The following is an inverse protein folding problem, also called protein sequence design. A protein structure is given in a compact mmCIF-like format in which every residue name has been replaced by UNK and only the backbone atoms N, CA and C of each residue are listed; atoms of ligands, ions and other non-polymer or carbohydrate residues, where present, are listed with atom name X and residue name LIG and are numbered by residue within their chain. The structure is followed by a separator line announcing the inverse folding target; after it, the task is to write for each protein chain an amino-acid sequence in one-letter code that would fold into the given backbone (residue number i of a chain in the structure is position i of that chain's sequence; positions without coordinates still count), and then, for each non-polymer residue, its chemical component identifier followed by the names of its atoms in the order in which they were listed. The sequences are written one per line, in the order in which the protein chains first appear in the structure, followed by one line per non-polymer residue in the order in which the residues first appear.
data_IF_432610683628
#
_entry.id   IF_432610683628
#
_cell.length_a   1.000
_cell.length_b   1.000
_cell.length_c   1.000
_cell.angle_alpha   90.00
_cell.angle_beta   90.00
_cell.angle_gamma   90.00
#
_symmetry.space_group_name_H-M   'P 1'
#
loop_
_entity.id
_entity.type
_entity.pdbx_description
1 polymer ?
#
# COMPACT_ATOMS: atom_id res chain seq x y z
N UNK A 1 13.01 13.60 29.62
CA UNK A 1 12.17 14.07 28.96
C UNK A 1 10.60 13.97 28.71
N UNK A 2 9.24 14.79 28.80
CA UNK A 2 7.96 13.83 28.98
C UNK A 2 7.43 13.01 28.28
N UNK A 3 7.05 11.88 28.85
CA UNK A 3 6.54 11.15 27.99
C UNK A 3 5.51 12.11 26.55
N UNK A 4 5.51 11.25 25.54
CA UNK A 4 4.77 11.75 24.35
C UNK A 4 3.85 10.75 24.49
N UNK A 5 2.84 11.58 25.28
CA UNK A 5 1.64 10.77 25.60
C UNK A 5 1.18 10.38 23.99
N UNK A 6 0.80 9.29 24.20
CA UNK A 6 -0.25 8.10 22.88
C UNK A 6 -1.27 8.81 23.00
N UNK A 7 -1.68 9.26 22.00
CA UNK A 7 -3.07 10.06 21.62
C UNK A 7 -3.92 8.78 21.03
N UNK A 8 -4.35 7.66 21.26
CA UNK A 8 -5.15 6.43 20.93
C UNK A 8 -5.68 6.79 19.74
N UNK A 9 -6.84 7.61 20.19
CA UNK A 9 -8.27 8.21 19.31
C UNK A 9 -7.70 8.90 18.13
N UNK A 10 -6.04 9.91 18.10
CA UNK A 10 -5.82 10.61 16.93
C UNK A 10 -4.92 9.60 16.13
N UNK A 11 -4.66 8.24 16.99
CA UNK A 11 -3.95 7.02 15.68
C UNK A 11 -5.12 6.43 14.92
N UNK A 12 -6.68 6.34 15.86
CA UNK A 12 -7.65 5.38 15.37
C UNK A 12 -7.94 6.56 14.06
N UNK A 13 -8.55 7.93 14.40
CA UNK A 13 -9.12 8.58 12.96
C UNK A 13 -7.80 8.93 12.19
N UNK A 14 -7.03 8.68 12.57
CA UNK A 14 -5.64 9.12 11.30
C UNK A 14 -5.84 7.43 10.17
N UNK A 15 -5.41 6.77 11.45
CA UNK A 15 -5.70 5.72 10.43
C UNK A 15 -6.58 4.85 9.68
N UNK A 16 -7.97 4.75 10.57
CA UNK A 16 -9.32 4.79 9.49
C UNK A 16 -9.92 5.74 8.14
N UNK A 17 -8.80 7.04 8.65
CA UNK A 17 -9.27 8.14 7.69
C UNK A 17 -8.28 7.90 6.49
N UNK A 18 -6.68 7.77 6.64
CA UNK A 18 -5.57 6.75 5.57
C UNK A 18 -6.46 5.29 4.91
N UNK A 19 -6.94 4.42 5.68
CA UNK A 19 -7.71 3.57 4.98
C UNK A 19 -8.92 3.72 4.26
N UNK A 20 -9.51 4.84 4.69
CA UNK A 20 -10.44 5.13 3.67
C UNK A 20 -10.07 5.73 2.76
N UNK A 21 -9.11 6.40 2.25
CA UNK A 21 -8.65 7.30 1.02
C UNK A 21 -8.17 6.38 0.46
N UNK A 22 -7.15 5.00 1.02
CA UNK A 22 -6.45 4.21 -0.05
C UNK A 22 -7.87 3.44 -0.72
N UNK A 23 -8.90 3.35 0.50
CA UNK A 23 -9.56 1.97 -0.56
C UNK A 23 -10.23 2.80 -1.42
N UNK A 24 -11.01 4.12 -1.30
CA UNK A 24 -11.86 4.90 -2.74
C UNK A 24 -10.43 5.01 -3.65
N UNK A 25 -8.91 5.10 -3.49
CA UNK A 25 -8.42 5.87 -4.38
C UNK A 25 -8.23 4.72 -5.10
N UNK A 26 -8.54 3.17 -4.72
CA UNK A 26 -8.94 1.80 -5.53
C UNK A 26 -9.31 2.23 -6.72
N UNK A 27 -10.48 2.59 -6.65
CA UNK A 27 -11.72 2.87 -7.56
C UNK A 27 -11.48 4.11 -8.22
N UNK A 28 -10.90 4.98 -7.81
CA UNK A 28 -10.42 6.10 -8.69
C UNK A 28 -9.33 5.87 -9.72
N UNK A 29 -8.27 4.86 -9.80
CA UNK A 29 -7.72 4.16 -10.10
C UNK A 29 -8.02 2.89 -11.57
N UNK A 30 -9.45 2.63 -11.09
CA UNK A 30 -9.75 1.83 -12.21
C UNK A 30 -10.41 2.75 -13.02
N UNK A 31 -11.14 3.66 -12.65
CA UNK A 31 -11.75 4.57 -13.41
C UNK A 31 -10.61 5.42 -14.09
N UNK A 32 -9.30 5.69 -13.74
CA UNK A 32 -8.12 6.39 -14.68
C UNK A 32 -8.05 5.24 -15.81
N UNK A 33 -7.74 4.39 -15.45
CA UNK A 33 -7.01 3.15 -16.43
C UNK A 33 -8.51 2.86 -17.46
N UNK A 34 -9.86 2.97 -16.96
CA UNK A 34 -10.78 2.64 -18.15
C UNK A 34 -10.53 3.01 -18.96
N UNK A 35 -10.00 4.78 -19.06
CA UNK A 35 -10.03 5.76 -20.45
C UNK A 35 -9.28 5.26 -21.30
N UNK A 36 -7.76 4.49 -20.65
CA UNK A 36 -7.03 4.72 -21.47
C UNK A 36 -5.78 5.94 -22.12
N UNK A 37 -6.16 7.05 -21.39
CA UNK A 37 -5.30 8.03 -21.30
C UNK A 37 -4.05 8.29 -20.89
N UNK A 38 -3.85 7.28 -19.64
CA UNK A 38 -2.75 7.45 -19.28
C UNK A 38 -2.28 5.78 -18.94
N UNK A 39 -1.11 5.07 -19.43
CA UNK A 39 -0.57 3.36 -19.08
C UNK A 39 -0.84 3.35 -17.51
N UNK A 40 -0.67 2.28 -17.09
CA UNK A 40 -0.59 2.31 -15.80
C UNK A 40 0.99 2.58 -15.35
N UNK A 41 2.13 2.23 -16.28
CA UNK A 41 3.34 3.04 -15.95
C UNK A 41 3.35 4.10 -15.75
N UNK A 42 2.74 4.65 -16.72
CA UNK A 42 2.48 6.53 -16.23
C UNK A 42 2.18 7.05 -15.62
N UNK A 43 1.03 6.50 -14.68
CA UNK A 43 0.11 6.71 -13.79
C UNK A 43 1.04 6.59 -12.20
N UNK A 44 1.64 5.09 -12.48
CA UNK A 44 2.83 4.67 -11.35
C UNK A 44 3.61 5.68 -11.36
N UNK A 45 4.17 6.35 -12.52
CA UNK A 45 5.00 7.43 -12.10
C UNK A 45 5.15 8.32 -11.18
N UNK A 46 4.32 8.85 -12.09
CA UNK A 46 3.51 10.33 -11.47
C UNK A 46 3.36 10.11 -10.10
N UNK A 47 2.49 8.83 -9.80
CA UNK A 47 2.31 8.72 -8.53
C UNK A 47 3.52 9.31 -7.66
N UNK A 48 4.65 7.66 -8.21
CA UNK A 48 6.26 8.21 -7.09
C UNK A 48 6.39 9.38 -7.20
N UNK A 49 6.60 10.15 -8.25
CA UNK A 49 7.19 11.50 -8.89
C UNK A 49 6.94 12.23 -7.64
N UNK A 50 5.21 12.53 -7.83
CA UNK A 50 4.62 13.60 -6.76
C UNK A 50 4.74 13.48 -5.34
N UNK A 51 4.70 12.11 -4.95
CA UNK A 51 4.79 11.56 -3.38
C UNK A 51 6.66 11.75 -3.43
N UNK A 52 7.35 11.29 -3.70
CA UNK A 52 8.53 12.04 -3.90
C UNK A 52 9.16 13.15 -3.60
N UNK A 53 8.53 14.20 -4.31
CA UNK A 53 8.98 15.95 -4.44
C UNK A 53 8.11 15.85 -2.92
N UNK A 54 6.74 15.85 -2.52
CA UNK A 54 5.85 16.41 -1.70
C UNK A 54 7.17 15.89 -0.53
N UNK A 55 7.38 14.64 0.00
CA UNK A 55 8.08 13.65 0.45
C UNK A 55 9.43 14.38 0.91
N UNK A 56 10.29 14.99 -0.30
CA UNK A 56 11.40 15.63 0.00
C UNK A 56 11.27 17.01 0.24
N UNK A 57 9.99 17.88 0.60
CA UNK A 57 10.01 18.99 0.83
C UNK A 57 9.56 18.90 2.24
N UNK A 58 8.94 18.17 2.90
CA UNK A 58 8.56 17.94 3.79
C UNK A 58 9.73 17.78 4.89
N UNK A 59 10.91 16.48 4.16
CA UNK A 59 11.95 16.29 4.68
C UNK A 59 12.63 17.81 4.87
N UNK A 60 12.72 18.30 3.83
CA UNK A 60 14.11 19.33 4.01
C UNK A 60 13.45 20.62 5.18
N UNK A 61 12.12 20.29 5.62
CA UNK A 61 11.69 21.50 6.70
C UNK A 61 11.83 20.38 8.03
N UNK A 62 11.70 19.18 7.84
CA UNK A 62 11.59 18.67 9.62
C UNK A 62 12.76 17.79 9.78
N UNK A 63 13.57 16.91 8.65
CA UNK A 63 15.00 16.01 8.62
C UNK A 63 15.58 16.60 7.73
N UNK A 64 16.78 17.24 7.50
CA UNK A 64 17.68 17.14 6.38
C UNK A 64 18.21 16.17 6.49
N UNK A 65 18.45 15.67 7.85
CA UNK A 65 19.65 14.60 7.73
C UNK A 65 19.15 13.06 6.99
N UNK A 66 18.18 12.88 6.68
CA UNK A 66 17.25 12.26 5.89
C UNK A 66 17.73 12.17 5.06
N UNK A 67 18.63 12.88 3.80
CA UNK A 67 19.01 13.17 2.45
C UNK A 67 20.66 12.35 2.45
N UNK A 68 21.12 11.97 3.63
CA UNK A 68 22.01 11.51 3.76
C UNK A 68 22.48 10.02 3.81
N UNK A 69 22.43 9.18 2.83
CA UNK A 69 22.69 7.94 2.70
C UNK A 69 23.93 7.24 2.34
N UNK A 70 24.10 6.01 3.07
CA UNK A 70 24.96 5.08 3.19
C UNK A 70 24.76 4.39 1.71
N UNK A 71 26.05 3.59 1.08
CA UNK A 71 26.19 3.05 -0.29
C UNK A 71 25.56 1.46 0.01
N UNK A 72 25.28 1.19 1.54
CA UNK A 72 24.64 0.38 1.59
C UNK A 72 22.99 0.33 2.01
N UNK A 73 22.61 1.28 2.44
CA UNK A 73 21.55 2.05 2.83
C UNK A 73 21.12 2.33 1.10
N UNK A 74 21.83 2.92 0.18
CA UNK A 74 21.51 3.21 -0.85
C UNK A 74 21.18 1.95 -1.97
N UNK A 75 21.75 0.33 -1.58
CA UNK A 75 21.53 -0.54 -2.42
C UNK A 75 20.11 -0.78 -1.87
N UNK A 76 19.77 -1.62 -0.26
CA UNK A 76 18.43 -1.40 0.11
C UNK A 76 17.66 -0.89 -0.56
N UNK A 77 17.32 0.64 -0.34
CA UNK A 77 16.26 1.18 -0.78
C UNK A 77 16.22 1.06 -2.45
N UNK A 78 17.41 0.94 -3.00
CA UNK A 78 16.72 0.87 -4.25
C UNK A 78 16.33 -0.55 -5.04
N UNK A 79 16.53 -1.45 -4.63
CA UNK A 79 15.63 -3.24 -4.51
C UNK A 79 14.47 -2.37 -3.23
N UNK A 80 14.30 -2.14 -2.51
CA UNK A 80 12.48 -1.74 -1.79
C UNK A 80 12.15 -0.86 -3.14
N UNK A 81 12.06 0.34 -3.50
CA UNK A 81 11.83 1.01 -4.33
C UNK A 81 11.42 0.56 -5.76
N UNK A 82 12.26 -0.71 -6.18
CA UNK A 82 11.95 -1.06 -7.81
C UNK A 82 11.23 -2.26 -7.21
N UNK A 83 11.75 -3.26 -6.37
CA UNK A 83 11.15 -4.49 -6.62
C UNK A 83 9.73 -4.76 -5.56
N UNK A 84 9.92 -3.10 -4.20
CA UNK A 84 8.64 -3.71 -3.30
C UNK A 84 7.75 -2.31 -4.04
N UNK A 85 8.09 -1.06 -4.30
CA UNK A 85 7.42 0.15 -4.46
C UNK A 85 6.88 -0.30 -5.90
N UNK A 86 8.02 0.27 -6.79
CA UNK A 86 7.26 0.17 -8.39
C UNK A 86 6.73 -0.93 -8.75
N UNK A 87 6.54 -1.90 -8.74
CA UNK A 87 6.45 -3.15 -8.90
C UNK A 87 4.96 -3.41 -8.08
N UNK A 88 4.77 -3.33 -7.63
CA UNK A 88 3.89 -3.34 -5.87
C UNK A 88 2.30 -2.34 -7.00
N UNK A 89 2.91 -1.14 -6.88
CA UNK A 89 2.12 -0.22 -7.47
C UNK A 89 1.28 -0.14 -8.91
N UNK A 90 2.29 -0.85 -9.72
CA UNK A 90 2.47 -1.22 -11.31
C UNK A 90 1.48 -2.52 -11.38
N UNK A 91 1.49 -3.37 -10.23
CA UNK A 91 0.88 -4.85 -10.69
C UNK A 91 -0.61 -4.51 -10.19
N UNK A 92 -0.36 -3.56 -9.05
CA UNK A 92 -1.96 -3.35 -8.24
C UNK A 92 -2.89 -2.34 -9.62
N UNK A 93 -1.89 -1.47 -10.21
CA UNK A 93 -2.69 -0.76 -10.98
C UNK A 93 -3.52 -1.96 -12.30
N UNK A 94 -2.41 -2.41 -12.95
CA UNK A 94 -2.76 -3.27 -13.78
C UNK A 94 -3.54 -4.69 -13.34
N UNK A 95 -3.91 -4.98 -11.78
CA UNK A 95 -5.14 -5.92 -11.62
C UNK A 95 -5.96 -4.97 -11.29
N UNK A 96 -6.41 -4.22 -10.82
CA UNK A 96 -7.52 -2.94 -10.31
C UNK A 96 -8.27 -2.36 -12.14
N UNK A 97 -7.02 -2.52 -13.06
CA UNK A 97 -7.98 -2.40 -14.43
C UNK A 97 -8.31 -3.93 -14.87
N UNK A 98 -8.18 -4.62 -14.57
CA UNK A 98 -8.71 -6.00 -15.28
C UNK A 98 -9.77 -7.07 -14.22
N UNK A 99 -9.94 -6.83 -13.22
CA UNK A 99 -10.44 -7.10 -11.66
C UNK A 99 -11.21 -6.23 -10.71
N UNK A 100 -12.26 -6.98 -10.39
CA UNK A 100 -12.90 -5.66 -8.90
C UNK A 100 -11.95 -5.10 -7.85
N UNK A 101 -11.89 -4.05 -7.60
CA UNK A 101 -10.94 -3.56 -6.96
C UNK A 101 -10.91 -3.83 -5.36
N UNK A 102 -11.88 -4.53 -4.93
CA UNK A 102 -12.15 -5.38 -3.56
C UNK A 102 -11.31 -6.32 -3.89
N UNK A 103 -11.34 -7.10 -5.28
CA UNK A 103 -10.92 -8.63 -5.19
C UNK A 103 -9.38 -8.51 -5.16
N UNK A 104 -9.01 -7.29 -5.96
CA UNK A 104 -7.69 -7.24 -6.03
C UNK A 104 -6.44 -7.02 -4.96
N UNK A 105 -7.74 -6.50 -3.85
CA UNK A 105 -6.52 -5.92 -2.69
C UNK A 105 -6.72 -6.98 -1.82
N UNK A 106 -7.77 -7.75 -1.95
CA UNK A 106 -7.28 -9.15 -1.01
C UNK A 106 -6.33 -10.38 -1.68
N UNK A 107 -6.24 -10.36 -2.67
CA UNK A 107 -4.74 -10.99 -3.10
C UNK A 107 -3.64 -10.22 -2.60
N UNK A 108 -3.78 -8.96 -2.47
CA UNK A 108 -2.75 -8.28 -2.10
C UNK A 108 -2.76 -8.39 -0.99
N UNK A 109 -3.05 -8.56 -0.04
CA UNK A 109 -3.13 -8.90 1.21
C UNK A 109 -2.67 -10.22 1.52
N UNK A 110 -2.54 -10.95 0.79
CA UNK A 110 -1.73 -12.49 0.95
C UNK A 110 -0.35 -12.09 1.27
N UNK A 111 -0.11 -11.04 0.92
CA UNK A 111 1.65 -10.85 1.53
C UNK A 111 1.58 -10.59 3.39
N UNK A 112 0.66 -10.60 3.70
CA UNK A 112 0.80 -10.62 5.23
C UNK A 112 0.78 -11.66 5.90
N UNK A 113 0.27 -12.75 5.55
CA UNK A 113 0.80 -14.23 6.04
C UNK A 113 1.81 -14.79 5.30
N UNK A 114 2.02 -14.46 3.76
CA UNK A 114 3.11 -14.80 3.31
C UNK A 114 4.77 -14.44 3.98
N UNK A 115 4.56 -13.04 4.05
CA UNK A 115 5.63 -12.44 4.99
C UNK A 115 6.01 -13.46 6.46
N UNK A 116 5.25 -13.91 6.93
CA UNK A 116 5.35 -14.84 8.29
C UNK A 116 5.95 -16.32 8.19
N UNK A 117 5.12 -16.62 6.64
CA UNK A 117 6.15 -17.66 6.33
C UNK A 117 7.71 -17.74 5.99
N UNK A 118 7.77 -16.97 5.36
CA UNK A 118 8.93 -16.32 5.04
C UNK A 118 10.01 -15.96 6.53
N UNK A 119 9.10 -15.45 7.08
CA UNK A 119 10.03 -15.19 8.74
C UNK A 119 10.37 -16.50 9.08
N UNK A 120 9.35 -17.41 8.95
CA UNK A 120 9.38 -18.76 9.62
C UNK A 120 10.75 -19.41 8.92
N UNK A 121 11.01 -19.41 7.44
CA UNK A 121 11.32 -20.60 6.98
C UNK A 121 12.75 -19.71 6.50
N UNK A 122 13.03 -18.19 6.16
CA UNK A 122 14.45 -18.04 6.33
C UNK A 122 14.93 -17.44 7.73
N UNK A 123 14.35 -16.76 8.22
CA UNK A 123 14.73 -16.60 9.45
C UNK A 123 14.69 -17.36 10.96
N UNK A 124 14.21 -18.21 11.21
CA UNK A 124 13.66 -19.17 11.33
C UNK A 124 12.98 -18.67 12.85
N UNK A 125 12.43 -17.87 12.91
CA UNK A 125 11.07 -17.07 13.68
C UNK A 125 10.44 -17.84 14.42
N UNK A 126 10.04 -18.08 15.22
CA UNK A 126 8.72 -19.07 16.30
C UNK A 126 7.54 -18.44 15.71
N UNK A 127 6.74 -18.61 14.92
CA UNK A 127 5.76 -18.61 14.10
C UNK A 127 4.33 -19.25 15.22
N UNK A 128 3.52 -18.43 15.69
CA UNK A 128 2.45 -18.84 16.83
C UNK A 128 1.67 -19.61 15.76
N UNK A 129 1.17 -20.27 16.40
CA UNK A 129 -0.21 -21.47 15.82
C UNK A 129 -1.45 -20.73 14.94
N UNK A 130 -1.61 -19.48 15.74
CA UNK A 130 -2.11 -18.32 14.81
C UNK A 130 -2.38 -18.28 13.48
N UNK A 131 -0.74 -18.21 13.46
CA UNK A 131 -0.77 -17.39 11.97
C UNK A 131 -0.91 -19.02 10.71
N UNK A 132 -0.80 -20.07 11.33
CA UNK A 132 -1.11 -21.00 10.57
C UNK A 132 -2.54 -21.44 10.32
N UNK A 133 -3.41 -20.88 11.28
CA UNK A 133 -5.46 -20.92 10.70
C UNK A 133 -5.07 -19.89 10.17
N UNK A 134 -4.38 -18.74 10.35
CA UNK A 134 -4.77 -17.69 9.27
C UNK A 134 -4.44 -17.68 8.23
N UNK A 135 -3.41 -18.16 7.94
CA UNK A 135 -3.26 -18.35 6.43
C UNK A 135 -4.28 -19.47 5.96
N UNK A 136 -4.47 -20.52 6.61
CA UNK A 136 -5.68 -21.14 6.03
C UNK A 136 -6.80 -20.58 5.78
N UNK A 137 -7.57 -19.80 6.57
CA UNK A 137 -8.32 -18.61 6.50
C UNK A 137 -8.21 -17.76 5.25
N UNK A 138 -7.14 -17.34 4.87
CA UNK A 138 -6.75 -16.44 3.86
C UNK A 138 -6.56 -17.56 2.37
N UNK A 139 -6.02 -18.32 2.34
CA UNK A 139 -6.32 -19.33 1.26
C UNK A 139 -7.77 -19.96 0.81
N UNK A 140 -8.15 -20.54 1.94
CA UNK A 140 -9.82 -20.71 1.71
C UNK A 140 -10.85 -19.74 1.19
N UNK A 141 -10.93 -18.37 2.23
CA UNK A 141 -11.12 -17.34 1.75
C UNK A 141 -11.08 -16.71 0.17
N UNK A 142 -9.73 -16.98 -0.16
CA UNK A 142 -9.38 -16.23 -2.03
C UNK A 142 -9.99 -17.66 -2.70
N UNK A 143 -9.50 -18.74 -2.24
CA UNK A 143 -10.69 -19.77 -3.12
C UNK A 143 -12.15 -19.31 -3.12
N UNK A 144 -12.61 -19.03 -2.24
CA UNK A 144 -14.18 -18.58 -2.22
C UNK A 144 -14.04 -17.18 -3.44
N UNK A 145 -13.39 -16.08 -3.07
CA UNK A 145 -13.34 -14.82 -3.46
C UNK A 145 -13.38 -15.10 -5.35
N UNK A 146 -12.23 -15.87 -5.29
CA UNK A 146 -11.86 -16.29 -6.70
C UNK A 146 -12.64 -17.42 -7.27
N UNK A 147 -13.65 -17.78 -7.40
CA UNK A 147 -14.66 -19.04 -7.74
C UNK A 147 -13.71 -20.06 -8.21
N UNK A 148 -12.69 -20.54 -7.80
CA UNK A 148 -11.74 -21.60 -8.58
C UNK A 148 -12.44 -22.97 -9.28
N UNK A 149 -13.68 -23.13 -8.73
CA UNK A 149 -14.90 -23.81 -9.67
C UNK A 149 -15.54 -23.37 -10.44
N UNK A 150 -15.62 -21.95 -10.57
CA UNK A 150 -16.50 -21.37 -11.42
C UNK A 150 -15.95 -20.49 -12.13
N UNK A 151 -14.51 -19.96 -12.29
CA UNK A 151 -13.48 -18.85 -13.29
C UNK A 151 -14.51 -17.81 -13.96
N UNK A 152 -14.95 -17.16 -12.63
CA UNK A 152 -15.94 -15.90 -13.51
C UNK A 152 -14.15 -15.01 -13.54
N UNK A 153 -13.06 -14.90 -13.25
CA UNK A 153 -12.29 -14.02 -12.26
C UNK A 153 -11.60 -13.74 -14.47
N UNK A 154 -10.62 -12.73 -14.58
CA UNK A 154 -9.79 -12.70 -15.42
C UNK A 154 -8.46 -13.44 -15.07
N UNK A 155 -8.02 -14.10 -15.40
CA UNK A 155 -6.60 -14.88 -15.26
C UNK A 155 -5.32 -13.88 -14.98
N UNK A 156 -5.60 -13.19 -15.94
CA UNK A 156 -4.41 -11.64 -16.26
C UNK A 156 -4.90 -11.43 -14.75
N UNK A 157 -5.90 -10.74 -14.62
CA UNK A 157 -5.97 -9.55 -13.17
C UNK A 157 -5.18 -10.54 -11.78
N UNK A 158 -6.10 -11.76 -11.69
CA UNK A 158 -5.06 -12.87 -10.79
C UNK A 158 -3.63 -12.66 -10.65
N UNK A 159 -3.40 -12.74 -11.79
CA UNK A 159 -1.62 -13.05 -12.26
C UNK A 159 -1.17 -11.57 -11.67
N UNK A 160 -2.02 -10.56 -11.91
CA UNK A 160 -1.36 -9.45 -11.57
C UNK A 160 -1.27 -8.68 -9.98
N UNK A 161 -2.40 -9.27 -9.85
CA UNK A 161 -2.90 -8.86 -7.89
C UNK A 161 -1.74 -10.18 -7.33
N UNK A 162 -1.76 -11.35 -7.53
CA UNK A 162 -0.41 -11.88 -7.10
C UNK A 162 0.69 -11.64 -6.78
N UNK A 163 1.15 -10.80 -8.30
CA UNK A 163 2.64 -10.44 -8.39
C UNK A 163 2.65 -8.93 -7.56
N UNK A 164 1.44 -8.42 -7.32
CA UNK A 164 1.58 -7.31 -6.24
C UNK A 164 1.70 -7.50 -5.01
N UNK A 165 0.99 -8.98 -4.44
CA UNK A 165 1.09 -9.17 -3.23
C UNK A 165 2.45 -9.92 -3.18
N UNK A 166 3.49 -10.24 -3.94
CA UNK A 166 5.00 -10.92 -4.04
C UNK A 166 5.41 -9.30 -3.90
N UNK A 167 5.44 -8.48 -4.55
CA UNK A 167 6.24 -7.21 -4.28
C UNK A 167 5.86 -6.30 -3.09
N UNK A 168 4.93 -6.86 -2.13
CA UNK A 168 3.83 -6.13 -1.22
C UNK A 168 5.03 -7.08 -0.16
N UNK A 169 5.58 -8.33 -0.34
CA UNK A 169 6.35 -8.84 0.38
C UNK A 169 7.52 -8.10 0.67
N UNK A 170 8.31 -8.52 -0.68
CA UNK A 170 9.55 -7.40 -1.13
C UNK A 170 9.44 -6.05 0.09
N UNK A 171 8.66 -5.65 -0.12
CA UNK A 171 8.19 -4.20 0.45
C UNK A 171 8.41 -4.31 2.10
N UNK A 172 7.60 -5.32 2.68
CA UNK A 172 7.61 -5.38 3.97
C UNK A 172 9.14 -5.90 4.62
N UNK A 173 9.44 -6.84 4.11
CA UNK A 173 10.96 -7.05 4.46
C UNK A 173 11.88 -6.55 4.15
N UNK A 174 12.17 -6.12 3.41
CA UNK A 174 12.89 -4.72 2.85
C UNK A 174 12.94 -3.70 3.80
N UNK A 175 11.47 -3.20 4.36
CA UNK A 175 10.70 -1.88 4.51
C UNK A 175 11.75 -2.00 6.19
N UNK A 176 11.34 -3.28 6.63
CA UNK A 176 11.73 -3.64 7.62
C UNK A 176 12.84 -3.55 8.65
N UNK A 177 13.96 -3.75 7.01
CA UNK A 177 15.26 -3.77 7.51
C UNK A 177 16.12 -2.81 7.29
N UNK A 178 15.25 -1.95 6.09
CA UNK A 178 15.69 0.05 6.20
C UNK A 178 14.88 0.62 7.24
N UNK A 179 14.39 0.80 7.87
CA UNK A 179 14.05 0.96 9.57
C UNK A 179 14.80 0.83 10.67
N UNK A 180 15.86 -0.26 10.42
CA UNK A 180 16.59 -0.24 11.48
C UNK A 180 17.75 0.91 11.21
N UNK A 181 17.69 1.17 10.04
CA UNK A 181 19.07 2.37 9.92
C UNK A 181 18.71 3.40 9.70
N UNK A 182 17.28 3.61 9.45
CA UNK A 182 16.99 5.03 8.74
C UNK A 182 15.59 5.09 9.05
N UNK A 183 15.96 6.59 9.20
CA UNK A 183 13.97 6.85 9.36
C UNK A 183 13.03 6.74 8.32
N UNK A 184 11.70 6.78 8.98
CA UNK A 184 10.77 6.51 7.77
C UNK A 184 10.41 6.89 6.96
N UNK A 185 9.99 8.45 6.64
CA UNK A 185 10.56 9.53 6.00
C UNK A 185 11.06 9.57 4.71
N UNK A 186 12.91 8.85 5.56
CA UNK A 186 13.96 9.34 4.43
C UNK A 186 13.54 7.78 3.80
N UNK A 187 13.52 6.67 4.14
CA UNK A 187 13.11 5.29 3.95
C UNK A 187 12.38 5.40 2.50
N UNK A 188 11.24 5.91 2.81
CA UNK A 188 10.26 6.51 1.98
C UNK A 188 10.59 7.25 0.53
N UNK A 189 11.17 8.51 0.97
CA UNK A 189 11.71 9.53 -0.34
C UNK A 189 12.68 8.95 -0.92
N UNK A 190 13.75 8.23 -0.48
CA UNK A 190 14.75 7.18 -1.45
C UNK A 190 13.90 5.85 -2.13
N UNK A 191 12.94 5.35 -1.79
CA UNK A 191 11.88 4.38 -2.40
C UNK A 191 11.27 4.81 -3.40
N UNK A 192 10.78 6.03 -3.16
CA UNK A 192 10.03 6.88 -4.29
C UNK A 192 11.09 7.44 -5.22
N UNK A 193 12.31 7.48 -4.53
CA UNK A 193 13.30 8.00 -6.08
C UNK A 193 13.49 7.01 -7.00
N UNK A 194 13.64 5.89 -6.09
CA UNK A 194 14.16 4.55 -6.82
C UNK A 194 13.04 4.42 -8.21
N UNK A 195 11.60 4.14 -7.05
CA UNK A 195 10.55 3.70 -7.94
C UNK A 195 10.37 4.93 -9.60
N UNK A 196 10.61 6.16 -9.28
CA UNK A 196 10.54 7.30 -10.34
C UNK A 196 11.19 6.76 -10.91
N UNK A 197 12.66 6.89 -10.89
CA UNK A 197 13.88 6.72 -11.73
C UNK A 197 13.82 5.83 -12.51
N UNK A 198 13.14 4.48 -11.84
CA UNK A 198 13.12 3.01 -12.76
C UNK A 198 12.07 3.57 -13.64
N UNK A 199 10.71 4.21 -13.35
CA UNK A 199 9.84 4.28 -13.94
C UNK A 199 9.88 5.64 -15.27
N UNK A 200 10.86 6.58 -14.98
CA UNK A 200 11.27 7.55 -15.96
C UNK A 200 12.41 6.88 -17.12
N UNK A 201 12.28 5.00 -17.09
CA UNK A 201 13.14 5.00 -17.87
C UNK A 201 12.20 3.58 -18.95
N UNK A 202 10.94 3.36 -18.35
CA UNK A 202 9.96 1.94 -18.43
C UNK A 202 8.33 2.98 -18.88
N UNK A 203 8.13 3.83 -19.03
CA UNK A 203 7.08 4.56 -18.85
C UNK A 203 6.53 4.97 -20.27
N UNK A 204 7.48 5.48 -20.86
CA UNK A 204 7.44 6.22 -22.20
C UNK A 204 6.68 7.34 -22.14
N UNK A 205 6.77 8.00 -20.88
CA UNK A 205 6.23 9.36 -20.58
C UNK A 205 6.46 10.86 -21.33
N UNK A 206 7.36 10.35 -22.14
CA UNK A 206 7.12 11.35 -23.30
C UNK A 206 6.40 11.19 -24.28
N UNK A 207 5.78 10.52 -24.61
CA UNK A 207 4.33 10.37 -24.91
C UNK A 207 3.37 10.63 -24.45
N UNK A 208 3.14 11.45 -23.55
CA UNK A 208 2.05 11.79 -22.54
C UNK A 208 1.71 12.57 -23.95
N UNK A 209 -0.02 12.48 -24.12
CA UNK A 209 -0.41 13.78 -24.25
C UNK A 209 -1.22 14.85 -23.12
N UNK A 210 -0.44 15.77 -22.96
CA UNK A 210 -0.79 16.78 -21.97
C UNK A 210 -2.20 17.23 -22.73
N UNK A 211 -2.55 17.62 -23.68
CA UNK A 211 -3.43 18.18 -24.05
C UNK A 211 -5.26 16.97 -23.80
N UNK A 212 -4.75 15.49 -23.72
CA UNK A 212 -5.68 14.41 -23.27
C UNK A 212 -5.92 14.54 -22.32
N UNK A 213 -5.30 15.10 -20.96
CA UNK A 213 -5.44 15.16 -19.55
C UNK A 213 -6.50 16.24 -19.21
N UNK A 214 -6.75 16.93 -20.15
CA UNK A 214 -7.94 17.93 -19.89
C UNK A 214 -9.37 17.67 -20.86
N UNK A 215 -9.43 16.48 -21.58
CA UNK A 215 -10.34 15.65 -22.09
C UNK A 215 -11.64 15.53 -20.77
N UNK A 216 -12.70 15.76 -21.08
CA UNK A 216 -13.63 15.85 -19.88
C UNK A 216 -13.86 14.15 -20.12
N UNK A 217 -14.18 13.08 -18.79
CA UNK A 217 -14.12 11.83 -18.21
C UNK A 217 -15.18 11.66 -18.55
N UNK A 218 -16.20 10.65 -18.01
CA UNK A 218 -17.11 9.89 -17.21
C UNK A 218 -16.55 9.07 -16.05
N UNK A 219 -17.29 9.59 -14.78
CA UNK A 219 -16.82 8.98 -13.41
C UNK A 219 -17.36 7.37 -13.74
N UNK A 220 -17.62 6.86 -14.34
CA UNK A 220 -17.88 5.69 -14.73
C UNK A 220 -19.28 5.11 -13.73
N UNK A 221 -19.49 3.67 -13.65
CA UNK A 221 -20.46 2.97 -12.56
C UNK A 221 -21.56 4.06 -12.23
N UNK A 222 -22.04 3.97 -11.03
CA UNK A 222 -23.18 4.95 -10.27
C UNK A 222 -23.16 6.74 -10.96
N UNK A 223 -21.76 6.96 -10.61
CA UNK A 223 -21.50 8.28 -10.90
C UNK A 223 -21.14 8.41 -12.89
N UNK A 224 -21.68 7.97 -13.66
CA UNK A 224 -21.55 7.65 -14.83
C UNK A 224 -22.19 9.04 -15.76
N UNK A 225 -23.52 9.46 -14.74
CA UNK A 225 -23.71 11.01 -15.04
C UNK A 225 -23.17 12.25 -14.92
N UNK A 226 -21.67 11.87 -14.31
CA UNK A 226 -20.92 12.57 -13.94
C UNK A 226 -20.09 13.01 -14.49
N UNK A 227 -19.64 14.36 -15.42
CA UNK A 227 -18.27 14.21 -16.01
C UNK A 227 -17.29 15.19 -15.25
N UNK A 228 -15.88 14.53 -15.83
CA UNK A 228 -14.85 15.99 -14.98
C UNK A 228 -13.57 15.77 -15.89
N UNK A 229 -12.95 16.74 -15.78
CA UNK A 229 -11.53 16.83 -16.68
C UNK A 229 -10.57 15.86 -15.84
N UNK A 230 -9.75 14.61 -16.61
CA UNK A 230 -8.94 13.66 -16.26
C UNK A 230 -7.98 14.00 -15.32
N UNK A 231 -7.76 15.07 -15.37
CA UNK A 231 -6.19 15.77 -14.19
C UNK A 231 -7.40 15.93 -13.04
N UNK A 232 -8.28 15.87 -13.04
CA UNK A 232 -9.32 16.02 -11.39
C UNK A 232 -8.93 14.45 -10.64
N UNK A 233 -9.51 13.09 -11.06
CA UNK A 233 -8.88 12.17 -10.44
C UNK A 233 -7.08 11.82 -10.64
N UNK A 234 -6.88 12.32 -11.37
CA UNK A 234 -5.24 11.99 -11.57
C UNK A 234 -4.84 12.93 -10.08
N UNK A 235 -5.56 14.17 -9.98
CA UNK A 235 -4.36 14.61 -9.27
C UNK A 235 -5.11 14.25 -7.48
N UNK A 236 -6.87 13.81 -7.41
CA UNK A 236 -6.98 13.04 -5.98
C UNK A 236 -6.19 11.80 -5.60
N UNK A 237 -5.31 11.30 -6.85
CA UNK A 237 -4.49 10.03 -6.70
C UNK A 237 -3.14 10.26 -6.49
N UNK A 238 -2.67 11.51 -7.14
CA UNK A 238 -1.50 11.37 -7.16
C UNK A 238 -1.15 12.64 -5.51
N UNK A 239 -1.94 13.03 -4.90
CA UNK A 239 -1.63 14.18 -3.67
C UNK A 239 -2.26 13.52 -2.43
N UNK A 240 -3.88 13.19 -2.57
CA UNK A 240 -4.23 12.55 -1.40
C UNK A 240 -4.36 11.02 -1.70
N UNK A 241 -4.38 10.17 -2.68
CA UNK A 241 -4.20 9.03 -2.69
C UNK A 241 -2.65 8.18 -2.24
N UNK A 242 -1.97 9.25 -2.41
CA UNK A 242 -0.60 8.48 -2.83
C UNK A 242 -0.15 9.46 -1.44
N UNK A 243 0.21 10.99 -1.62
CA UNK A 243 1.34 11.40 -0.14
C UNK A 243 0.22 11.92 0.88
N UNK A 244 -1.02 12.37 0.82
CA UNK A 244 -1.55 12.61 2.33
C UNK A 244 -1.92 11.22 2.71
N UNK A 245 -2.33 10.24 2.54
CA UNK A 245 -2.61 8.87 2.95
C UNK A 245 -1.17 8.23 3.86
N UNK A 246 -0.24 8.43 3.11
CA UNK A 246 0.87 8.22 3.78
C UNK A 246 1.37 8.76 5.37
N UNK A 247 1.21 9.81 5.33
CA UNK A 247 1.69 10.87 6.06
C UNK A 247 0.44 10.74 6.95
N UNK A 248 -0.92 10.71 7.17
CA UNK A 248 -1.60 9.94 8.01
C UNK A 248 -1.83 8.26 8.46
N UNK A 249 -1.09 7.70 7.83
CA UNK A 249 -0.37 6.01 8.16
C UNK A 249 0.63 6.59 8.90
N UNK A 250 1.41 7.50 9.29
CA UNK A 250 2.28 7.47 9.50
C UNK A 250 2.30 8.07 11.36
N UNK A 251 1.04 9.19 11.29
CA UNK A 251 0.30 9.69 12.62
C UNK A 251 0.01 8.60 13.23
N UNK A 252 -1.13 7.47 12.25
CA UNK A 252 -1.40 6.24 13.08
C UNK A 252 -0.62 5.61 13.75
N UNK A 253 0.36 5.06 13.17
CA UNK A 253 1.58 4.38 13.35
C UNK A 253 2.37 4.65 15.02
N UNK A 254 2.19 6.35 14.88
CA UNK A 254 3.20 7.11 16.14
C UNK A 254 2.21 6.85 17.17
N UNK A 255 0.71 7.00 16.84
CA UNK A 255 -0.32 6.92 18.50
C UNK A 255 -0.63 5.44 18.51
N UNK A 256 -0.55 4.73 17.87
CA UNK A 256 -1.21 3.45 17.95
C UNK A 256 0.06 2.33 18.48
N UNK A 257 -0.45 0.81 18.91
CA UNK A 257 0.40 -0.26 18.93
C UNK A 257 0.44 -0.25 18.03
N UNK A 258 1.43 -1.69 17.65
CA UNK A 258 1.85 -1.73 15.71
C UNK A 258 0.26 -3.09 15.17
N UNK A 259 0.38 -3.62 16.63
CA UNK A 259 -0.90 -4.69 15.93
C UNK A 259 -2.29 -4.00 15.88
N UNK A 260 -2.64 -2.55 16.76
CA UNK A 260 -3.88 -1.55 16.40
C UNK A 260 -3.56 -0.94 15.13
N UNK A 261 -2.40 -1.21 14.57
CA UNK A 261 -2.07 0.16 13.22
C UNK A 261 -2.55 -0.95 12.21
N UNK A 262 -1.77 -2.24 12.25
CA UNK A 262 -2.05 -3.05 11.24
C UNK A 262 -3.55 -3.63 10.97
N UNK A 263 -4.32 -3.67 12.13
CA UNK A 263 -5.67 -3.97 11.82
C UNK A 263 -7.03 -2.63 11.53
N UNK A 264 -6.80 -1.85 11.70
CA UNK A 264 -6.97 -0.47 10.95
C UNK A 264 -6.43 -0.22 10.22
N UNK A 265 -5.32 -0.23 9.22
CA UNK A 265 -4.69 -0.12 7.80
C UNK A 265 -5.45 -1.31 7.51
N UNK A 266 -5.91 -2.81 7.85
CA UNK A 266 -6.42 -3.70 6.82
C UNK A 266 -7.51 -3.64 6.85
N UNK A 267 -8.59 -2.41 7.32
CA UNK A 267 -10.06 -1.84 7.03
C UNK A 267 -9.98 -1.64 5.54
N UNK A 268 -9.13 -0.91 4.89
CA UNK A 268 -8.59 -0.44 3.52
C UNK A 268 -9.85 -1.38 2.49
N UNK A 269 -9.13 -2.72 2.68
CA UNK A 269 -10.20 -3.41 2.34
C UNK A 269 -11.68 -3.80 1.99
N UNK A 270 -11.85 -3.26 3.50
CA UNK A 270 -13.73 -3.48 3.83
C UNK A 270 -13.80 -1.60 3.00
N UNK A 271 -12.93 -0.86 2.94
CA UNK A 271 -13.44 0.65 2.31
C UNK A 271 -13.50 0.66 1.21
N UNK A 272 -12.45 -0.40 0.07
CA UNK A 272 -12.42 -0.57 -1.25
C UNK A 272 -13.61 -1.12 -1.67
N UNK A 273 -13.80 -2.42 -1.34
CA UNK A 273 -15.31 -2.89 -1.41
C UNK A 273 -16.82 -1.85 -1.16
N UNK A 274 -16.60 -1.42 -0.40
CA UNK A 274 -17.68 -0.41 0.10
C UNK A 274 -17.72 0.89 -1.32
N UNK A 275 -16.48 1.28 -1.45
CA UNK A 275 -16.78 2.50 -2.28
C UNK A 275 -16.55 1.68 -3.82
N UNK A 276 -16.17 0.75 -4.30
CA UNK A 276 -16.79 0.05 -5.26
C UNK A 276 -17.76 -0.75 -5.73
N UNK A 277 -18.45 -0.86 -4.80
CA UNK A 277 -20.47 -1.65 -4.91
C UNK A 277 -20.75 -0.34 -5.02
N UNK A 278 -20.66 0.93 -4.41
CA UNK A 278 -21.33 1.90 -4.62
C UNK A 278 -21.38 2.91 -5.32
N UNK A 279 -19.93 3.22 -5.89
CA UNK A 279 -19.30 3.52 -7.32
C UNK A 279 -19.24 3.05 -8.25
N UNK A 280 -18.96 1.89 -8.37
CA UNK A 280 -18.92 1.24 -9.51
C UNK A 280 -19.46 0.08 -10.33
N UNK A 281 -20.57 0.06 -9.16
CA UNK A 281 -21.51 -1.34 -9.17
C UNK A 281 -20.58 -2.42 -9.39
N UNK A 282 -19.71 -2.54 -8.60
CA UNK A 282 -18.93 -3.81 -8.25
C UNK A 282 -19.79 -4.66 -7.56
N UNK A 283 -20.75 -5.79 -7.75
CA UNK A 283 -21.40 -6.83 -6.89
C UNK A 283 -20.42 -8.06 -6.67
N UNK A 284 -20.18 -8.29 -5.49
CA UNK A 284 -20.17 -9.84 -4.62
C UNK A 284 -21.00 -10.32 -4.82
N UNK A 285 -20.85 -12.16 -5.64
CA UNK A 285 -22.03 -12.74 -5.22
C UNK A 285 -21.72 -13.25 -3.65
N UNK A 286 -23.15 -13.76 -3.14
CA UNK A 286 -23.18 -14.54 -1.81
C UNK A 286 -21.59 -15.05 -1.37
N UNK A 287 -21.11 -16.10 -2.03
CA UNK A 287 -20.00 -16.85 -2.58
C UNK A 287 -19.06 -16.19 -2.03
N UNK A 288 -18.84 -15.21 -3.01
CA UNK A 288 -17.62 -13.75 -3.31
C UNK A 288 -17.45 -12.95 -1.53
N UNK A 289 -18.84 -12.90 -1.32
CA UNK A 289 -18.97 -11.83 0.00
C UNK A 289 -18.41 -12.79 1.41
N UNK A 290 -18.49 -14.28 1.22
CA UNK A 290 -18.35 -15.24 2.69
C UNK A 290 -16.92 -15.27 2.40
N UNK A 291 -16.16 -15.58 1.06
CA UNK A 291 -14.84 -15.57 1.01
C UNK A 291 -14.05 -14.59 1.28
N UNK A 292 -14.82 -13.20 0.91
CA UNK A 292 -14.32 -11.79 1.96
C UNK A 292 -14.05 -11.52 3.47
N UNK A 293 -15.22 -11.99 3.49
CA UNK A 293 -15.34 -11.94 4.94
C UNK A 293 -14.41 -13.08 6.08
N UNK A 294 -14.37 -14.39 5.49
CA UNK A 294 -13.13 -14.85 5.59
C UNK A 294 -11.49 -14.73 5.74
N UNK A 295 -10.97 -14.16 4.07
CA UNK A 295 -9.94 -13.40 4.35
C UNK A 295 -9.60 -12.31 4.99
N UNK A 296 -10.49 -11.26 5.66
CA UNK A 296 -10.99 -9.91 6.60
C UNK A 296 -10.71 -10.81 7.68
N UNK A 297 -11.24 -12.17 7.95
CA UNK A 297 -11.21 -13.02 9.63
C UNK A 297 -9.35 -13.34 9.79
N UNK A 298 -9.02 -13.72 8.56
CA UNK A 298 -7.68 -14.13 7.95
C UNK A 298 -6.59 -13.21 8.26
N UNK A 299 -6.84 -11.84 7.93
CA UNK A 299 -5.41 -10.87 7.72
C UNK A 299 -6.00 -10.67 9.38
N UNK A 300 -6.97 -10.21 10.12
CA UNK A 300 -7.12 -9.90 11.30
C UNK A 300 -6.36 -10.76 12.09
N UNK A 301 -6.54 -11.82 12.28
CA UNK A 301 -5.93 -12.80 13.28
C UNK A 301 -4.41 -13.10 13.22
N UNK A 302 -3.92 -12.91 11.55
CA UNK A 302 -2.87 -12.58 11.30
C UNK A 302 -1.80 -11.42 12.25
N UNK A 303 -2.48 -10.34 11.96
CA UNK A 303 -2.06 -9.24 12.50
C UNK A 303 -2.19 -9.28 14.26
N UNK A 304 -3.17 -9.96 14.78
CA UNK A 304 -3.03 -10.08 16.12
C UNK A 304 -2.07 -11.48 16.98
N UNK A 305 -1.27 -12.48 15.77
CA UNK A 305 -0.76 -13.45 16.02
C UNK A 305 0.42 -12.79 16.10
N UNK A 306 1.28 -11.90 15.07
CA UNK A 306 2.47 -11.32 15.55
C UNK A 306 2.96 -10.48 17.16
N UNK A 307 4.35 -11.11 17.20
CA UNK A 307 4.67 -10.28 18.85
C UNK A 307 5.13 -9.24 18.13
N UNK A 308 5.09 -8.16 18.92
CA UNK A 308 4.92 -6.91 18.55
C UNK A 308 6.10 -6.23 17.50
N UNK A 309 7.33 -6.86 17.19
CA UNK A 309 8.30 -6.89 16.93
C UNK A 309 8.58 -6.27 15.37
N UNK A 310 7.77 -7.02 14.96
CA UNK A 310 7.68 -6.47 13.27
C UNK A 310 7.03 -4.98 13.36
N UNK A 311 6.78 -4.04 13.99
CA UNK A 311 6.42 -2.38 13.87
C UNK A 311 6.86 -2.26 15.60
N UNK A 312 7.64 -2.00 16.10
CA UNK A 312 8.94 -1.88 17.40
C UNK A 312 9.35 -0.75 16.26
N UNK A 313 8.80 0.56 15.58
CA UNK A 313 9.25 1.47 15.45
C UNK A 313 9.18 2.06 16.63
N UNK A 314 9.88 1.78 17.46
CA UNK A 314 10.75 3.19 18.38
C UNK A 314 11.49 3.45 17.55
N UNK A 315 10.65 4.79 17.44
CA UNK A 315 11.38 6.10 16.74
C UNK A 315 11.75 6.31 18.13
N UNK A 316 13.50 6.15 17.92
CA UNK A 316 14.64 5.92 19.27
C UNK A 316 14.73 7.32 18.05
N UNK A 317 14.30 8.31 18.58
CA UNK A 317 15.26 9.49 18.69
C UNK A 317 16.52 9.26 19.56
N UNK A 318 17.30 8.41 18.63
CA UNK A 318 18.66 9.02 18.62
C UNK A 318 19.84 9.22 19.80
N UNK A 319 19.32 9.31 21.02
CA UNK A 319 19.86 9.53 21.91
C UNK A 319 21.11 9.64 22.25
N UNK A 320 21.64 10.03 21.46
CA UNK A 320 23.23 10.24 21.80
C UNK A 320 23.65 10.13 23.12
N UNK A 321 24.27 9.15 23.62
CA UNK A 321 24.69 8.81 25.13
C UNK A 321 26.02 9.84 24.92
N UNK A 322 26.28 10.72 25.60
CA UNK A 322 27.80 11.05 25.25
C UNK A 322 28.72 9.92 26.55
N UNK A 323 29.50 9.39 25.40
CA UNK A 323 30.61 8.48 26.27
C UNK A 323 31.04 9.34 27.33
N UNK A 324 30.56 9.03 28.74
CA UNK A 324 31.73 9.17 29.73
C UNK A 324 32.99 8.49 29.71
N UNK A 325 34.12 9.37 29.11
CA UNK A 325 35.29 8.98 29.67
C UNK A 325 35.53 9.18 30.94
N UNK A 326 35.93 7.93 31.34
CA UNK A 326 36.81 7.75 32.83
C UNK A 326 37.97 6.76 32.25
#
# INVERSE_FOLDING_TARGET
MPNNLRRPVLGYVTGFTSAAIFGFNGSVMSVLLMHDTLSAAQVTLLRSFVAMVLTGLVLLFIDRSAFKISKRQLGLVAVLGIAGVAMLNQFYALAVATIDVGIALLFEYLAVPAVAVIALLFFKEKVRARIWVSIGFVIVGLAFVAQVWNSSLNPLGVFYASMAACAYVIYFLLGERALRSMTVMGMIFWALLFSTAFWAVFSEWWIIDVGALAEVISLEGNLSGVSVPFWVPLSFTLVVGSFITYILSFVALKHLKPTSAGIVASSEVLFAFLVAWFWLNETLNAVQLIGAAVVAAGIVLAQTARPGKVFDLDLATTEHRPSKLQ
#
